data_IF_925231164342
#
_entry.id   IF_925231164342
#
_cell.length_a   1.000
_cell.length_b   1.000
_cell.length_c   1.000
_cell.angle_alpha   90.00
_cell.angle_beta   90.00
_cell.angle_gamma   90.00
#
_symmetry.space_group_name_H-M   'P 1'
#
loop_
_entity.id
_entity.type
_entity.pdbx_description
1 polymer ?
#
# COMPACT_ATOMS: atom_id res chain seq x y z
N UNK A 1 8.88 17.69 -17.74
CA UNK A 1 9.66 17.61 -16.21
C UNK A 1 8.98 16.26 -15.88
N UNK A 2 10.35 15.54 -15.83
CA UNK A 2 10.13 14.24 -15.35
C UNK A 2 9.07 13.88 -14.13
N UNK A 3 8.41 12.91 -14.46
CA UNK A 3 7.43 12.43 -12.85
C UNK A 3 8.10 11.28 -12.38
N UNK A 4 8.52 11.63 -11.76
CA UNK A 4 9.34 10.08 -10.53
C UNK A 4 8.15 9.01 -11.04
N UNK A 5 8.70 8.04 -11.58
CA UNK A 5 7.97 6.78 -11.59
C UNK A 5 7.66 6.34 -10.36
N UNK A 6 6.16 6.18 -9.67
CA UNK A 6 5.39 5.24 -8.72
C UNK A 6 5.44 4.06 -9.46
N UNK A 7 7.53 3.79 -8.29
CA UNK A 7 7.71 2.01 -8.40
C UNK A 7 6.40 1.30 -7.89
N UNK A 8 5.33 1.45 -7.21
CA UNK A 8 4.13 1.05 -6.39
C UNK A 8 3.12 0.17 -7.45
N UNK A 9 2.58 0.98 -8.46
CA UNK A 9 2.18 0.09 -9.71
C UNK A 9 2.36 -1.15 -10.36
N UNK A 10 3.58 -1.12 -10.44
CA UNK A 10 4.40 -2.25 -10.85
C UNK A 10 4.18 -3.62 -10.41
N UNK A 11 4.54 -3.61 -8.55
CA UNK A 11 4.27 -4.45 -7.74
C UNK A 11 3.34 -5.63 -7.51
N UNK A 12 2.38 -5.04 -8.08
CA UNK A 12 0.79 -6.24 -8.52
C UNK A 12 0.74 -6.58 -9.31
N UNK A 13 1.28 -6.47 -10.72
CA UNK A 13 1.31 -6.84 -11.96
C UNK A 13 2.53 -7.85 -12.62
N UNK A 14 3.68 -7.51 -11.89
CA UNK A 14 4.74 -8.34 -12.34
C UNK A 14 5.97 -9.17 -11.41
N UNK A 15 4.89 -10.38 -10.77
CA UNK A 15 5.98 -11.39 -10.14
C UNK A 15 6.19 -12.49 -11.24
N UNK A 16 6.79 -12.28 -12.10
CA UNK A 16 7.48 -13.17 -12.68
C UNK A 16 8.43 -12.92 -13.34
N UNK A 17 9.80 -13.20 -12.62
CA UNK A 17 10.98 -12.87 -13.21
C UNK A 17 12.34 -11.83 -12.94
N UNK A 18 13.30 -12.18 -12.02
CA UNK A 18 14.60 -11.39 -12.54
C UNK A 18 14.90 -10.18 -11.78
N UNK A 19 16.18 -9.59 -11.68
CA UNK A 19 16.73 -9.73 -10.09
C UNK A 19 17.67 -8.13 -10.02
N UNK A 20 18.41 -8.20 -8.53
CA UNK A 20 18.02 -6.36 -8.53
C UNK A 20 19.50 -5.91 -9.21
N UNK A 21 19.42 -4.83 -9.49
CA UNK A 21 21.01 -3.50 -8.78
C UNK A 21 20.55 -2.07 -8.65
N UNK A 22 20.95 -1.36 -7.53
CA UNK A 22 21.09 0.17 -7.15
C UNK A 22 19.54 0.90 -6.66
N UNK A 23 19.88 0.97 -5.58
CA UNK A 23 19.36 2.25 -5.30
C UNK A 23 20.35 2.73 -4.00
N UNK A 24 21.17 3.57 -4.13
CA UNK A 24 21.57 4.11 -2.73
C UNK A 24 21.46 5.81 -2.87
N UNK A 25 21.24 6.53 -1.96
CA UNK A 25 21.13 8.07 -1.92
C UNK A 25 20.59 8.79 -0.98
N UNK A 26 22.18 9.08 -0.45
CA UNK A 26 22.23 10.76 0.93
C UNK A 26 21.25 10.60 1.93
N UNK A 27 22.35 10.90 3.10
CA UNK A 27 21.98 12.39 3.64
C UNK A 27 23.71 12.93 4.21
N UNK A 28 23.30 14.15 4.16
CA UNK A 28 24.19 15.19 4.57
C UNK A 28 24.70 15.80 5.87
N UNK A 29 25.21 16.06 6.14
CA UNK A 29 25.72 17.16 7.49
C UNK A 29 27.37 17.27 7.76
N UNK A 30 28.29 18.35 7.97
CA UNK A 30 27.82 20.25 8.38
C UNK A 30 29.43 20.85 8.30
N UNK A 31 28.98 22.21 8.31
CA UNK A 31 29.93 22.91 7.78
C UNK A 31 30.73 23.52 8.96
N UNK A 32 32.19 23.93 8.70
CA UNK A 32 33.05 25.26 9.31
C UNK A 32 34.54 25.12 8.58
N UNK A 33 35.11 25.47 8.12
CA UNK A 33 36.27 26.32 8.21
C UNK A 33 37.18 27.44 7.17
N UNK A 34 37.34 28.42 7.43
CA UNK A 34 37.42 29.72 7.06
C UNK A 34 38.99 30.18 6.55
N UNK A 35 38.43 31.18 5.41
CA UNK A 35 39.76 31.98 4.81
C UNK A 35 41.46 31.29 5.30
N UNK A 36 42.00 31.27 4.43
CA UNK A 36 43.60 31.95 4.06
C UNK A 36 43.69 33.29 4.81
N UNK A 37 45.50 32.92 4.76
CA UNK A 37 46.55 34.36 5.01
C UNK A 37 46.95 34.75 6.21
N UNK A 38 48.62 33.92 6.96
CA UNK A 38 49.32 34.67 7.24
C UNK A 38 49.32 36.14 8.10
N UNK A 39 50.34 35.54 9.45
CA UNK A 39 51.56 36.29 9.22
C UNK A 39 52.07 36.23 11.11
N UNK A 40 53.86 35.88 10.46
CA UNK A 40 54.14 35.39 12.07
C UNK A 40 55.62 34.35 11.88
N UNK A 41 56.38 34.62 10.82
CA UNK A 41 57.94 34.06 11.25
C UNK A 41 58.48 34.04 12.54
N UNK A 42 59.09 33.04 12.97
CA UNK A 42 60.71 32.88 13.63
C UNK A 42 60.31 31.66 14.20
N UNK A 43 61.58 30.67 12.96
CA UNK A 43 62.64 29.92 14.21
C UNK A 43 62.54 28.97 14.94
N UNK A 44 61.81 27.57 14.70
CA UNK A 44 61.66 26.65 15.40
C UNK A 44 62.15 25.35 14.72
N UNK A 45 63.67 24.91 14.45
CA UNK A 45 63.72 23.64 13.77
C UNK A 45 62.94 22.78 12.64
N UNK A 46 63.99 22.56 11.33
CA UNK A 46 63.44 21.94 10.30
C UNK A 46 63.04 20.33 10.50
N UNK A 47 63.78 19.73 12.05
CA UNK A 47 63.45 18.23 12.69
C UNK A 47 61.42 18.45 12.57
N UNK A 48 61.33 19.25 13.14
CA UNK A 48 59.87 19.95 13.28
C UNK A 48 58.89 19.29 12.74
N UNK A 49 59.38 20.28 11.35
CA UNK A 49 58.43 20.15 9.85
C UNK A 49 59.15 18.73 9.30
N UNK A 50 59.98 18.04 9.44
CA UNK A 50 60.19 16.79 9.37
C UNK A 50 59.36 15.89 9.46
N UNK A 51 59.05 16.18 10.89
CA UNK A 51 58.02 15.01 11.73
C UNK A 51 56.85 15.20 11.51
N UNK A 52 56.03 16.46 11.04
CA UNK A 52 55.00 17.26 11.17
C UNK A 52 54.46 16.68 9.60
N UNK A 53 55.82 16.55 8.62
CA UNK A 53 55.13 15.89 7.21
C UNK A 53 55.06 14.01 7.38
N UNK A 54 56.45 14.08 7.79
CA UNK A 54 56.15 11.96 8.06
C UNK A 54 54.86 11.70 8.77
N UNK A 55 53.80 12.74 9.91
CA UNK A 55 53.24 12.07 10.81
C UNK A 55 52.05 12.58 9.87
N UNK A 56 51.88 13.37 9.15
CA UNK A 56 50.57 14.06 8.06
C UNK A 56 50.93 12.86 6.90
N UNK A 57 51.88 12.49 6.54
CA UNK A 57 51.86 11.28 4.98
C UNK A 57 51.26 9.59 5.85
N UNK A 58 51.67 9.65 6.59
CA UNK A 58 51.59 8.51 7.32
C UNK A 58 49.76 8.27 7.59
N UNK A 59 49.41 9.75 8.33
CA UNK A 59 47.88 9.67 8.28
C UNK A 59 46.99 9.52 7.14
N UNK A 60 48.01 10.24 6.02
CA UNK A 60 46.80 10.44 5.18
C UNK A 60 47.27 9.21 4.25
N UNK A 61 47.87 7.93 4.55
CA UNK A 61 48.01 7.13 3.61
C UNK A 61 47.26 6.13 4.69
N UNK A 62 47.64 6.07 6.24
CA UNK A 62 46.72 5.22 6.67
C UNK A 62 44.94 5.97 6.27
N UNK A 63 44.60 6.82 5.93
CA UNK A 63 43.02 7.47 5.55
C UNK A 63 42.67 6.53 4.05
N UNK A 64 43.58 6.67 3.67
CA UNK A 64 43.52 6.19 1.97
C UNK A 64 43.73 4.41 2.14
N UNK A 65 44.37 3.90 2.68
CA UNK A 65 44.04 2.50 2.90
C UNK A 65 42.89 2.30 3.95
N UNK A 66 42.44 3.19 4.68
CA UNK A 66 40.83 2.57 5.16
C UNK A 66 39.92 2.92 4.06
N UNK A 67 39.97 3.78 3.10
CA UNK A 67 38.42 4.47 1.96
C UNK A 67 39.47 2.71 0.71
N UNK A 68 40.22 2.61 0.54
CA UNK A 68 40.69 1.89 -0.46
C UNK A 68 40.56 0.64 0.08
N UNK A 69 40.89 0.20 0.93
CA UNK A 69 40.21 -1.80 1.35
C UNK A 69 38.57 -1.48 1.51
N UNK A 70 37.76 -1.86 0.14
CA UNK A 70 36.34 -2.31 0.12
C UNK A 70 36.34 -3.54 1.56
N UNK A 71 35.48 -3.47 2.25
CA UNK A 71 34.95 -4.55 3.03
C UNK A 71 34.43 -5.39 2.49
N UNK A 72 34.93 -6.57 2.74
CA UNK A 72 34.77 -7.85 2.03
C UNK A 72 33.10 -7.77 2.75
N UNK A 73 32.00 -7.09 2.79
CA UNK A 73 30.86 -7.64 3.26
C UNK A 73 30.84 -8.91 2.61
N UNK A 74 30.71 -10.15 3.09
CA UNK A 74 30.35 -11.24 3.02
C UNK A 74 28.66 -11.42 3.31
N UNK A 75 28.04 -10.48 2.83
CA UNK A 75 26.31 -10.98 3.18
C UNK A 75 26.59 -12.24 3.46
N UNK A 76 26.40 -12.91 4.36
CA UNK A 76 25.85 -14.47 4.83
C UNK A 76 24.84 -13.66 5.16
N UNK A 77 23.44 -14.06 4.35
CA UNK A 77 22.29 -14.19 4.60
C UNK A 77 22.05 -14.33 6.22
N UNK A 78 21.49 -14.15 6.90
CA UNK A 78 20.96 -14.20 8.48
C UNK A 78 20.14 -15.46 8.02
N UNK A 79 20.57 -16.69 9.11
CA UNK A 79 19.81 -17.72 9.06
C UNK A 79 18.50 -17.38 9.06
N UNK A 80 17.36 -18.48 8.72
CA UNK A 80 16.14 -18.52 8.43
C UNK A 80 15.52 -18.37 9.77
N UNK A 81 15.65 -18.23 10.66
CA UNK A 81 15.67 -18.25 11.72
C UNK A 81 15.38 -16.46 12.49
N UNK A 82 16.20 -15.63 12.03
CA UNK A 82 16.42 -14.44 12.40
C UNK A 82 15.23 -13.61 11.79
N UNK A 83 15.41 -13.98 10.63
CA UNK A 83 14.59 -13.28 9.66
C UNK A 83 13.01 -13.88 10.11
N UNK A 84 12.56 -15.01 10.56
CA UNK A 84 11.56 -14.99 11.52
C UNK A 84 11.20 -13.99 12.84
N UNK A 85 12.50 -14.34 13.28
CA UNK A 85 12.37 -13.60 14.50
C UNK A 85 11.94 -12.11 14.35
N UNK A 86 12.86 -11.34 13.22
CA UNK A 86 12.67 -9.67 13.09
C UNK A 86 11.33 -9.79 12.63
N UNK A 87 10.89 -10.56 11.84
CA UNK A 87 9.36 -10.32 11.21
C UNK A 87 8.38 -10.30 12.46
N UNK A 88 8.69 -11.34 13.46
CA UNK A 88 7.60 -11.69 14.38
C UNK A 88 7.75 -10.51 15.35
N UNK A 89 8.66 -9.42 15.74
CA UNK A 89 9.14 -8.27 16.11
C UNK A 89 8.66 -7.43 15.54
N UNK A 90 8.56 -6.97 14.38
CA UNK A 90 7.89 -6.19 13.14
C UNK A 90 6.33 -6.18 13.14
N UNK A 91 5.96 -7.33 13.23
CA UNK A 91 4.20 -7.15 13.21
C UNK A 91 3.89 -7.18 14.41
N UNK A 92 4.72 -7.65 15.64
CA UNK A 92 4.12 -6.82 16.71
C UNK A 92 3.93 -5.35 17.13
N UNK A 93 4.87 -4.53 17.09
CA UNK A 93 4.80 -3.49 16.76
C UNK A 93 4.07 -2.54 15.75
N UNK A 94 4.01 -3.22 14.59
CA UNK A 94 3.11 -2.27 13.71
C UNK A 94 1.63 -3.18 14.25
N UNK A 95 1.39 -4.07 14.67
CA UNK A 95 -0.58 -4.43 14.96
C UNK A 95 -0.69 -3.37 16.18
N UNK A 96 0.55 -2.86 16.83
CA UNK A 96 0.03 -1.59 17.78
C UNK A 96 -0.50 -0.32 17.36
N UNK A 97 0.19 -0.17 15.57
CA UNK A 97 -0.73 1.08 15.10
C UNK A 97 -1.97 0.19 14.61
N UNK A 98 -2.86 0.84 15.28
CA UNK A 98 -4.91 0.48 15.61
C UNK A 98 -5.45 0.74 14.08
N UNK A 99 -6.09 -0.23 14.23
CA UNK A 99 -7.33 -0.93 12.81
C UNK A 99 -7.45 0.43 12.18
N UNK A 100 -7.20 0.66 10.80
CA UNK A 100 -7.73 1.54 10.02
C UNK A 100 -7.61 1.24 9.01
N UNK A 101 -8.61 1.88 7.93
CA UNK A 101 -9.03 1.19 6.79
C UNK A 101 -7.88 1.64 5.97
N UNK A 102 -7.74 0.97 4.62
CA UNK A 102 -6.38 0.43 4.25
C UNK A 102 -6.39 2.03 3.41
N UNK A 103 -5.30 2.58 3.05
CA UNK A 103 -4.85 3.45 2.04
C UNK A 103 -3.66 3.57 1.48
N UNK A 104 -3.43 4.41 0.75
CA UNK A 104 -1.58 4.72 -0.02
C UNK A 104 -0.62 4.85 1.16
N UNK A 105 -1.12 5.15 1.93
CA UNK A 105 0.58 5.03 3.49
C UNK A 105 0.21 4.22 4.21
N UNK A 106 -1.11 3.67 4.19
CA UNK A 106 -1.42 2.54 5.46
C UNK A 106 -1.62 1.02 4.73
N UNK A 107 -0.66 0.70 4.23
CA UNK A 107 -0.98 -1.17 3.94
C UNK A 107 -0.40 -2.34 4.73
N UNK A 108 -1.36 -2.20 5.70
CA UNK A 108 -1.28 -3.21 7.42
C UNK A 108 -2.13 -4.19 7.11
N UNK A 109 -3.63 -3.74 6.91
CA UNK A 109 -4.65 -4.29 6.31
C UNK A 109 -4.52 -5.39 5.36
N UNK A 110 -4.25 -4.87 4.25
CA UNK A 110 -3.59 -5.78 3.35
C UNK A 110 -3.11 -7.00 3.38
N UNK A 111 -1.82 -6.81 4.67
CA UNK A 111 -0.73 -7.75 4.32
C UNK A 111 -0.97 -8.41 5.62
N UNK A 112 -2.17 -8.53 6.60
CA UNK A 112 -2.71 -8.85 7.67
C UNK A 112 -3.67 -9.87 6.82
N UNK A 113 -4.52 -9.71 5.67
CA UNK A 113 -5.65 -10.48 5.40
C UNK A 113 -4.73 -11.17 4.28
N UNK A 114 -3.75 -11.15 3.43
CA UNK A 114 -2.57 -11.70 2.88
C UNK A 114 -2.08 -12.81 3.42
N UNK A 115 -1.89 -12.31 4.93
CA UNK A 115 -1.00 -13.32 5.46
C UNK A 115 -1.98 -14.57 6.11
N UNK A 116 -3.28 -14.50 6.29
CA UNK A 116 -4.26 -15.28 6.25
C UNK A 116 -4.16 -16.70 5.62
N UNK A 117 -3.70 -16.64 4.43
CA UNK A 117 -3.95 -17.65 3.56
C UNK A 117 -2.52 -18.70 3.96
N UNK A 118 -1.52 -18.43 4.61
CA UNK A 118 -0.33 -18.97 5.14
C UNK A 118 -1.19 -20.17 6.21
N UNK A 119 -1.53 -19.49 7.25
CA UNK A 119 -2.50 -20.20 8.12
C UNK A 119 -3.53 -21.04 7.45
N UNK A 120 -4.52 -20.83 6.80
CA UNK A 120 -6.04 -21.15 6.43
C UNK A 120 -5.49 -22.52 5.36
N UNK A 121 -4.12 -22.57 4.97
CA UNK A 121 -3.37 -23.49 3.25
C UNK A 121 -2.48 -23.93 4.06
N UNK A 122 -1.68 -23.33 4.78
CA UNK A 122 -0.58 -24.35 5.00
C UNK A 122 -0.18 -24.86 5.96
N UNK A 123 -0.64 -24.68 7.36
CA UNK A 123 -0.92 -24.90 8.90
C UNK A 123 0.29 -24.91 9.29
N UNK A 124 1.62 -24.02 9.08
CA UNK A 124 3.10 -23.85 9.22
C UNK A 124 3.85 -24.18 10.34
N UNK A 125 3.22 -24.41 11.43
CA UNK A 125 2.95 -24.87 12.90
C UNK A 125 3.90 -23.81 13.52
N UNK A 126 4.42 -23.89 14.63
CA UNK A 126 5.35 -23.44 15.90
C UNK A 126 6.56 -22.74 15.45
N UNK A 127 7.07 -21.51 15.70
CA UNK A 127 6.54 -20.48 16.17
C UNK A 127 5.64 -19.38 15.15
N UNK A 128 5.64 -19.76 13.91
CA UNK A 128 4.81 -19.01 12.66
C UNK A 128 3.43 -18.66 13.55
N UNK A 129 2.51 -19.85 14.02
CA UNK A 129 1.59 -20.50 14.23
C UNK A 129 1.25 -19.02 15.53
N UNK A 130 1.54 -18.74 16.04
CA UNK A 130 1.38 -17.62 16.94
C UNK A 130 1.29 -15.98 16.74
N UNK A 131 1.80 -15.47 15.71
CA UNK A 131 2.00 -14.66 14.88
C UNK A 131 0.58 -14.76 13.95
N UNK A 132 0.56 -16.05 13.27
CA UNK A 132 -0.23 -15.87 12.39
C UNK A 132 -1.84 -15.76 12.83
N UNK A 133 -1.90 -16.57 14.01
CA UNK A 133 -3.55 -16.51 14.85
C UNK A 133 -3.65 -14.91 15.21
N UNK A 134 -2.52 -14.47 15.07
CA UNK A 134 -3.06 -12.69 15.84
C UNK A 134 -3.60 -11.73 14.62
N UNK A 135 -2.93 -11.99 13.82
CA UNK A 135 -3.07 -11.60 12.12
C UNK A 135 -4.45 -12.05 11.69
N UNK A 136 -4.52 -13.45 11.94
CA UNK A 136 -5.82 -13.77 11.73
C UNK A 136 -6.92 -13.18 12.27
N UNK A 137 -7.03 -12.99 13.52
CA UNK A 137 -7.68 -12.79 14.79
C UNK A 137 -8.31 -10.87 14.66
N UNK A 138 -6.85 -10.12 14.14
CA UNK A 138 -7.31 -8.90 14.00
C UNK A 138 -8.02 -8.82 12.30
N UNK A 139 -7.67 -9.45 11.50
CA UNK A 139 -8.76 -9.28 10.05
C UNK A 139 -9.83 -9.46 10.84
N UNK A 140 -10.32 -10.22 11.43
CA UNK A 140 -11.66 -11.07 11.87
C UNK A 140 -12.67 -9.91 12.35
N UNK A 141 -11.57 -8.87 13.20
CA UNK A 141 -12.15 -7.85 13.82
C UNK A 141 -12.85 -6.59 13.23
N UNK A 142 -11.19 -6.71 12.00
CA UNK A 142 -11.73 -5.48 11.25
C UNK A 142 -13.14 -6.12 10.13
N UNK A 143 -12.99 -7.13 9.84
CA UNK A 143 -14.40 -7.35 8.75
C UNK A 143 -15.36 -7.45 9.34
N UNK A 144 -15.49 -7.83 11.34
CA UNK A 144 -16.80 -7.68 12.15
C UNK A 144 -17.15 -5.95 11.84
N UNK A 145 -16.07 -4.94 12.37
CA UNK A 145 -16.03 -3.84 12.02
C UNK A 145 -16.62 -3.19 10.94
N UNK A 146 -16.95 -3.43 9.66
CA UNK A 146 -17.40 -3.37 8.55
C UNK A 146 -18.95 -3.78 8.69
N UNK A 147 -19.61 -4.28 9.18
CA UNK A 147 -21.22 -5.21 9.74
C UNK A 147 -21.70 -3.62 10.10
N UNK A 148 -23.04 -3.76 9.91
CA UNK A 148 -23.66 -2.97 10.50
C UNK A 148 -24.55 -2.99 11.74
N UNK A 149 -24.03 -3.59 12.83
CA UNK A 149 -24.67 -4.17 13.68
C UNK A 149 -23.33 -3.88 14.92
N UNK A 150 -22.00 -3.38 14.01
CA UNK A 150 -20.98 -2.86 14.72
C UNK A 150 -21.08 -1.20 14.57
N UNK A 151 -21.14 -0.49 15.85
CA UNK A 151 -20.58 1.21 15.76
C UNK A 151 -19.19 1.37 15.71
N UNK A 152 -18.32 0.93 15.11
CA UNK A 152 -17.15 0.70 14.40
C UNK A 152 -17.28 2.28 13.67
N UNK A 153 -18.07 1.90 12.72
CA UNK A 153 -18.24 3.08 11.82
C UNK A 153 -19.40 3.90 11.25
N UNK A 154 -19.53 4.98 11.54
CA UNK A 154 -20.88 5.30 10.82
C UNK A 154 -21.50 4.81 9.67
N UNK A 155 -22.52 4.76 9.12
CA UNK A 155 -23.02 5.07 7.36
C UNK A 155 -23.87 6.16 7.53
N UNK A 156 -23.84 7.08 6.10
CA UNK A 156 -24.55 7.88 5.36
C UNK A 156 -26.15 7.00 5.53
N UNK A 157 -27.14 8.32 5.13
CA UNK A 157 -28.76 7.82 4.81
C UNK A 157 -28.66 6.47 3.75
N UNK A 158 -27.82 6.89 2.57
CA UNK A 158 -27.42 5.97 1.46
C UNK A 158 -26.99 4.71 2.03
N UNK A 159 -26.57 4.54 3.18
CA UNK A 159 -25.41 3.25 3.12
C UNK A 159 -24.13 2.96 2.80
N UNK A 160 -23.59 4.49 2.70
CA UNK A 160 -22.33 4.40 2.35
C UNK A 160 -21.30 4.26 3.86
N UNK A 161 -20.92 3.43 3.89
CA UNK A 161 -19.36 3.43 5.06
C UNK A 161 -18.65 4.53 5.31
N UNK A 162 -18.38 4.90 6.37
CA UNK A 162 -17.99 6.33 7.19
C UNK A 162 -16.49 5.95 7.35
N UNK A 163 -15.52 5.37 6.78
CA UNK A 163 -14.18 4.95 7.12
C UNK A 163 -13.37 5.89 7.39
N UNK A 164 -13.49 6.78 6.59
CA UNK A 164 -12.88 8.09 7.13
C UNK A 164 -13.59 9.51 8.05
N UNK A 165 -14.29 8.61 9.19
CA UNK A 165 -15.42 9.42 10.15
C UNK A 165 -16.01 10.60 9.32
N UNK A 166 -16.39 10.66 8.15
CA UNK A 166 -16.92 11.94 7.41
C UNK A 166 -16.43 12.78 7.15
N UNK A 167 -15.05 12.37 7.32
CA UNK A 167 -13.95 13.62 6.28
C UNK A 167 -13.80 13.37 4.48
N UNK A 168 -13.55 14.59 4.17
CA UNK A 168 -13.55 14.27 2.75
C UNK A 168 -12.83 12.75 2.12
N UNK A 169 -12.98 12.67 0.52
CA UNK A 169 -12.92 11.62 -0.34
C UNK A 169 -13.07 9.72 0.22
N UNK A 170 -14.06 10.10 0.29
CA UNK A 170 -14.57 8.37 1.29
C UNK A 170 -14.16 7.39 0.36
N UNK A 171 -14.57 7.58 -1.21
CA UNK A 171 -14.91 6.31 -2.21
C UNK A 171 -13.43 5.35 -1.71
N UNK A 172 -12.16 5.62 -1.58
CA UNK A 172 -11.00 5.45 -1.67
C UNK A 172 -10.61 4.25 -0.56
N UNK A 173 -11.52 4.56 0.29
CA UNK A 173 -11.37 3.87 1.67
C UNK A 173 -12.33 2.77 1.70
N UNK A 174 -13.59 2.92 1.01
CA UNK A 174 -14.84 2.23 0.40
C UNK A 174 -14.41 0.92 -0.40
N UNK A 175 -13.94 2.07 -1.58
CA UNK A 175 -13.89 0.21 -2.70
C UNK A 175 -12.49 -0.78 -1.98
N UNK A 176 -11.03 -0.09 -0.93
CA UNK A 176 -10.23 -0.66 -0.52
C UNK A 176 -11.02 -1.92 0.85
N UNK A 177 -11.87 -1.27 1.48
CA UNK A 177 -12.60 -2.52 2.03
C UNK A 177 -13.54 -3.67 1.75
N UNK A 178 -13.91 -2.90 0.51
CA UNK A 178 -15.16 -3.95 -0.48
C UNK A 178 -14.18 -4.88 -0.97
N UNK A 179 -13.18 -4.56 -1.85
CA UNK A 179 -12.06 -5.66 -2.21
C UNK A 179 -11.27 -6.39 -0.54
N UNK A 180 -11.06 -5.94 -0.18
CA UNK A 180 -10.59 -6.56 1.44
C UNK A 180 -11.88 -7.62 2.01
N UNK A 181 -12.86 -7.54 2.06
CA UNK A 181 -14.23 -8.11 2.48
C UNK A 181 -14.24 -9.10 1.32
N UNK A 182 -14.33 -8.91 0.33
CA UNK A 182 -14.40 -10.13 -0.82
C UNK A 182 -13.52 -10.85 -0.89
N UNK A 183 -11.95 -10.23 -0.64
CA UNK A 183 -10.74 -11.27 -0.95
C UNK A 183 -10.93 -12.26 0.44
N UNK A 184 -11.38 -11.86 1.70
CA UNK A 184 -11.53 -12.19 3.02
C UNK A 184 -11.92 -13.80 2.86
N UNK A 185 -13.53 -13.31 2.43
CA UNK A 185 -14.90 -14.14 1.93
C UNK A 185 -14.05 -15.56 1.55
N UNK A 186 -13.35 -15.03 0.03
CA UNK A 186 -12.59 -16.02 -0.81
C UNK A 186 -11.89 -17.20 -0.64
N UNK A 187 -11.22 -16.72 0.41
CA UNK A 187 -10.11 -17.08 1.69
C UNK A 187 -10.58 -17.99 2.44
N UNK A 188 -11.62 -17.55 2.95
CA UNK A 188 -11.99 -18.78 3.79
C UNK A 188 -13.30 -19.67 3.33
N UNK A 189 -14.04 -19.59 1.74
CA UNK A 189 -14.51 -20.00 0.76
C UNK A 189 -13.28 -21.76 0.93
N UNK A 190 -12.65 -20.69 0.14
CA UNK A 190 -11.05 -21.50 -0.12
C UNK A 190 -10.94 -22.43 0.84
N UNK A 191 -10.98 -22.11 1.95
CA UNK A 191 -10.36 -22.77 2.83
C UNK A 191 -11.80 -23.85 3.37
N UNK A 192 -13.06 -23.84 2.75
CA UNK A 192 -13.92 -24.86 3.14
C UNK A 192 -14.26 -24.09 4.61
N UNK A 193 -13.85 -23.26 5.29
CA UNK A 193 -14.88 -22.04 6.01
C UNK A 193 -15.89 -21.53 5.66
N UNK A 194 -17.16 -21.61 6.47
CA UNK A 194 -18.62 -20.93 5.90
C UNK A 194 -18.90 -19.57 6.75
N UNK A 195 -17.87 -19.65 7.59
CA UNK A 195 -17.84 -17.91 7.89
C UNK A 195 -16.90 -17.65 9.19
N UNK A 196 -17.30 -16.29 9.65
CA UNK A 196 -16.20 -16.31 11.17
C UNK A 196 -16.94 -15.76 12.38
N UNK A 197 -16.59 -16.05 13.38
CA UNK A 197 -17.61 -15.17 14.84
C UNK A 197 -17.25 -13.71 14.77
N UNK A 198 -17.94 -13.20 15.00
CA UNK A 198 -18.08 -11.46 15.35
C UNK A 198 -18.40 -11.73 16.83
N UNK A 199 -17.65 -11.79 17.89
CA UNK A 199 -17.81 -12.30 19.78
C UNK A 199 -18.85 -13.59 19.60
N UNK A 200 -19.90 -13.32 19.93
CA UNK A 200 -21.03 -14.47 20.47
C UNK A 200 -21.70 -14.92 19.03
N UNK A 201 -21.98 -14.36 18.07
CA UNK A 201 -22.39 -13.98 16.94
C UNK A 201 -21.65 -15.20 15.32
N UNK A 202 -22.18 -15.56 14.77
CA UNK A 202 -21.48 -16.10 13.51
C UNK A 202 -22.05 -15.38 12.40
N UNK A 203 -21.44 -15.10 11.51
CA UNK A 203 -21.84 -14.23 9.90
C UNK A 203 -21.26 -15.63 8.29
N UNK A 204 -21.93 -16.14 8.15
CA UNK A 204 -21.21 -16.57 6.60
C UNK A 204 -20.95 -15.47 5.82
N UNK A 205 -19.69 -15.94 4.85
CA UNK A 205 -18.82 -15.71 4.05
C UNK A 205 -19.88 -14.30 3.38
N UNK A 206 -21.04 -14.81 2.60
CA UNK A 206 -22.49 -13.98 1.74
C UNK A 206 -21.91 -12.73 2.42
N UNK A 207 -22.13 -12.90 3.65
CA UNK A 207 -22.76 -11.17 4.47
C UNK A 207 -21.49 -10.38 4.15
N UNK A 208 -20.10 -10.91 4.18
CA UNK A 208 -19.23 -9.88 3.55
C UNK A 208 -19.32 -9.78 2.28
N UNK A 209 -19.63 -10.51 1.24
CA UNK A 209 -19.51 -10.21 -0.25
C UNK A 209 -20.87 -9.37 0.05
N UNK A 210 -21.77 -9.53 0.19
CA UNK A 210 -23.36 -8.41 0.50
C UNK A 210 -22.61 -6.95 0.30
N UNK A 211 -22.14 -6.90 1.52
CA UNK A 211 -21.17 -5.47 2.20
C UNK A 211 -20.49 -5.09 0.87
N UNK A 212 -19.71 -5.91 0.32
CA UNK A 212 -18.84 -5.13 -0.60
C UNK A 212 -19.91 -5.06 -1.88
N UNK A 213 -20.73 -5.72 -2.35
CA UNK A 213 -21.54 -5.58 -3.69
C UNK A 213 -22.46 -3.77 -3.10
N UNK A 214 -23.06 -4.05 -2.25
CA UNK A 214 -23.68 -3.01 -1.66
C UNK A 214 -22.84 -1.47 -1.30
N UNK A 215 -21.37 -2.05 -1.32
CA UNK A 215 -20.87 -0.51 -1.46
C UNK A 215 -20.25 -0.51 -2.73
N UNK A 216 -19.47 -1.13 -3.49
CA UNK A 216 -19.90 -0.93 -5.20
C UNK A 216 -20.81 -0.64 -5.68
N UNK A 217 -22.01 -1.36 -5.28
CA UNK A 217 -23.39 -0.11 -6.18
C UNK A 217 -23.46 0.69 -5.53
N UNK A 218 -23.59 1.35 -4.86
CA UNK A 218 -23.30 2.78 -4.29
C UNK A 218 -22.49 3.81 -5.10
N UNK A 219 -21.53 2.96 -5.13
CA UNK A 219 -20.45 3.90 -6.31
C UNK A 219 -20.73 3.91 -7.44
N UNK A 220 -21.42 3.00 -8.33
CA UNK A 220 -21.61 2.91 -9.72
C UNK A 220 -23.14 3.19 -9.79
N UNK A 221 -23.69 3.60 -8.63
CA UNK A 221 -25.39 4.83 -9.28
C UNK A 221 -26.31 4.04 -7.75
N UNK A 222 -26.45 3.14 -7.39
CA UNK A 222 -26.94 3.09 -6.19
C UNK A 222 -26.95 3.96 -5.16
N UNK A 223 -27.02 4.89 -5.15
CA UNK A 223 -27.28 6.10 -4.13
C UNK A 223 -28.48 6.99 -4.28
N UNK A 224 -28.48 7.86 -2.95
CA UNK A 224 -29.86 8.88 -3.47
C UNK A 224 -29.96 9.59 -4.26
N UNK A 225 -28.80 10.21 -5.25
CA UNK A 225 -28.29 10.66 -6.22
C UNK A 225 -28.71 10.06 -7.69
N UNK A 226 -28.79 8.70 -7.47
CA UNK A 226 -29.18 7.89 -8.86
C UNK A 226 -27.79 8.32 -9.59
N UNK A 227 -26.82 8.55 -9.62
CA UNK A 227 -26.04 9.07 -10.11
C UNK A 227 -24.49 7.89 -9.66
N UNK A 228 -23.55 7.98 -10.94
CA UNK A 228 -22.38 7.07 -10.71
C UNK A 228 -21.59 8.18 -10.20
N UNK A 229 -20.45 7.61 -9.57
CA UNK A 229 -19.06 7.75 -8.92
C UNK A 229 -18.11 7.98 -10.04
N UNK A 230 -18.07 7.06 -11.10
CA UNK A 230 -17.51 6.86 -12.10
C UNK A 230 -17.68 7.53 -13.10
N UNK A 231 -16.55 8.52 -14.15
CA UNK A 231 -17.20 9.62 -14.82
C UNK A 231 -17.10 8.29 -16.27
N UNK A 232 -18.01 8.36 -17.06
CA UNK A 232 -18.25 8.00 -18.32
C UNK A 232 -18.80 6.49 -18.02
N UNK A 233 -19.47 6.56 -16.62
CA UNK A 233 -20.22 5.00 -16.66
C UNK A 233 -21.87 5.58 -15.75
N UNK A 234 -22.70 5.05 -16.53
CA UNK A 234 -24.34 5.24 -16.15
C UNK A 234 -24.82 6.42 -16.94
N UNK A 235 -26.06 6.31 -16.91
CA UNK A 235 -26.73 7.62 -17.41
C UNK A 235 -26.47 8.92 -16.60
N UNK A 236 -25.84 8.90 -15.41
CA UNK A 236 -25.47 10.22 -14.64
C UNK A 236 -24.51 10.03 -13.96
N UNK A 237 -23.31 11.47 -14.50
CA UNK A 237 -22.12 10.87 -13.42
C UNK A 237 -21.40 12.45 -13.89
N UNK A 238 -20.43 12.75 -12.75
CA UNK A 238 -19.50 14.35 -12.98
C UNK A 238 -19.39 14.15 -14.13
N UNK A 239 -19.17 15.35 -14.47
CA UNK A 239 -18.97 16.43 -15.50
C UNK A 239 -17.61 17.55 -15.16
N UNK A 240 -17.54 17.77 -14.26
CA UNK A 240 -16.34 19.12 -13.87
C UNK A 240 -15.59 18.66 -12.72
N UNK A 241 -15.13 17.16 -13.13
CA UNK A 241 -13.70 16.11 -12.26
C UNK A 241 -12.76 17.61 -12.54
N UNK A 242 -12.28 17.55 -10.72
CA UNK A 242 -11.60 18.41 -11.41
C UNK A 242 -9.53 17.39 -11.47
N UNK A 243 -9.57 17.67 -12.51
CA UNK A 243 -8.39 17.24 -13.47
C UNK A 243 -7.74 17.87 -14.11
N UNK A 244 -6.41 18.57 -14.39
CA UNK A 244 -5.41 19.39 -15.20
C UNK A 244 -6.40 19.32 -16.70
N UNK A 245 -5.81 18.22 -16.98
CA UNK A 245 -6.12 17.03 -18.22
C UNK A 245 -7.41 16.93 -18.60
N UNK A 246 -8.78 17.08 -17.90
CA UNK A 246 -9.72 16.70 -17.98
C UNK A 246 -10.36 18.20 -18.46
N UNK A 247 -9.80 19.65 -17.81
CA UNK A 247 -10.54 20.99 -17.85
C UNK A 247 -9.69 21.67 -18.69
N UNK A 248 -8.81 21.56 -19.42
CA UNK A 248 -8.36 22.17 -20.16
C UNK A 248 -8.42 21.67 -22.26
N UNK A 249 -9.16 22.31 -22.29
CA UNK A 249 -9.59 21.83 -24.20
C UNK A 249 -7.81 21.76 -24.68
N UNK A 250 -8.10 20.16 -25.66
CA UNK A 250 -6.61 20.16 -26.46
C UNK A 250 -6.80 21.04 -27.91
N UNK A 251 -6.55 22.52 -27.64
CA UNK A 251 -6.55 23.37 -28.66
C UNK A 251 -4.86 23.70 -28.98
N UNK A 252 -4.07 22.97 -28.85
CA UNK A 252 -2.66 23.26 -28.81
C UNK A 252 -2.27 24.30 -27.87
N UNK A 253 -3.07 24.87 -27.11
CA UNK A 253 -2.56 26.23 -26.46
C UNK A 253 -1.93 25.75 -25.28
N UNK A 254 -1.07 26.32 -25.12
CA UNK A 254 -0.37 26.14 -23.62
C UNK A 254 -0.39 27.30 -22.81
N UNK A 255 -1.14 26.50 -21.45
CA UNK A 255 -1.75 27.35 -20.21
C UNK A 255 -0.61 27.16 -19.07
N UNK A 256 -0.41 28.32 -18.43
CA UNK A 256 0.54 28.34 -17.59
C UNK A 256 -0.43 28.20 -16.14
N UNK A 257 0.38 27.75 -14.68
CA UNK A 257 -0.39 27.80 -13.62
C UNK A 257 -1.72 28.63 -13.56
N UNK A 258 -1.32 30.15 -13.85
CA UNK A 258 -2.42 31.08 -13.54
C UNK A 258 -3.41 31.17 -15.07
N UNK A 259 -2.93 30.98 -15.80
CA UNK A 259 -3.93 30.79 -17.29
C UNK A 259 -5.41 29.35 -17.31
N UNK A 260 -4.54 28.47 -15.96
CA UNK A 260 -5.09 26.85 -16.17
C UNK A 260 -6.72 27.38 -15.23
N UNK A 261 -6.24 28.85 -14.51
CA UNK A 261 -7.54 29.11 -13.13
C UNK A 261 -8.60 28.90 -14.10
N UNK A 262 -8.74 29.99 -15.03
CA UNK A 262 -10.12 30.15 -16.00
C UNK A 262 -10.50 28.78 -16.28
N UNK A 263 -9.73 27.87 -16.62
CA UNK A 263 -10.69 26.05 -17.01
C UNK A 263 -10.99 25.40 -15.66
N UNK A 264 -10.29 26.08 -14.48
CA UNK A 264 -11.04 25.38 -13.01
C UNK A 264 -11.81 25.98 -12.80
N UNK A 265 -12.03 27.21 -12.51
CA UNK A 265 -13.03 28.22 -12.49
C UNK A 265 -14.65 28.37 -13.37
N UNK A 266 -14.17 27.22 -14.79
CA UNK A 266 -15.29 27.49 -15.64
C UNK A 266 -16.60 26.76 -15.26
N UNK A 267 -17.68 27.49 -15.65
CA UNK A 267 -19.02 26.48 -15.39
C UNK A 267 -19.17 25.57 -16.54
N UNK A 268 -18.64 25.55 -17.85
CA UNK A 268 -18.21 24.67 -18.49
C UNK A 268 -18.32 23.02 -18.20
N UNK A 269 -18.90 21.91 -18.24
CA UNK A 269 -18.58 20.72 -18.27
C UNK A 269 -16.86 20.49 -18.86
N UNK A 270 -16.13 19.60 -17.96
CA UNK A 270 -14.46 19.23 -19.17
C UNK A 270 -14.64 18.97 -20.14
N UNK A 271 -13.93 19.64 -21.21
CA UNK A 271 -13.96 19.08 -22.76
C UNK A 271 -13.35 17.71 -22.99
N UNK A 272 -12.57 17.25 -22.13
CA UNK A 272 -12.14 15.76 -22.22
C UNK A 272 -12.52 14.99 -20.85
N UNK A 273 -13.27 14.02 -21.68
CA UNK A 273 -13.81 13.34 -19.93
C UNK A 273 -12.65 11.74 -19.66
N UNK A 274 -12.75 12.09 -18.36
CA UNK A 274 -11.76 11.26 -18.47
C UNK A 274 -12.58 9.75 -17.54
N UNK A 275 -12.87 9.08 -18.39
CA UNK A 275 -13.83 7.94 -18.94
C UNK A 275 -13.15 6.82 -17.66
N UNK A 276 -13.76 6.18 -16.88
CA UNK A 276 -13.19 5.57 -15.59
C UNK A 276 -12.82 5.87 -14.46
N UNK A 277 -12.81 7.16 -14.15
CA UNK A 277 -11.85 8.05 -13.39
C UNK A 277 -12.98 7.64 -12.20
N UNK A 278 -12.67 7.63 -11.01
CA UNK A 278 -13.47 7.39 -10.17
C UNK A 278 -13.28 9.03 -9.15
N UNK A 279 -14.14 9.58 -8.59
CA UNK A 279 -14.13 10.74 -8.08
C UNK A 279 -13.85 10.51 -6.46
N UNK A 280 -13.63 11.23 -5.91
CA UNK A 280 -13.59 11.22 -4.25
C UNK A 280 -15.07 10.66 -3.31
N UNK A 281 -15.88 11.22 -4.28
CA UNK A 281 -17.21 10.69 -3.93
C UNK A 281 -18.10 11.96 -3.39
N UNK A 282 -19.33 11.35 -2.26
CA UNK A 282 -20.02 12.32 -1.49
C UNK A 282 -20.04 12.90 -0.23
N UNK A 283 -20.25 13.66 0.82
CA UNK A 283 -20.12 14.55 1.71
C UNK A 283 -21.05 13.03 2.97
N UNK A 284 -21.01 12.99 4.23
CA UNK A 284 -21.47 12.52 4.97
C UNK A 284 -22.79 12.77 5.36
N UNK A 285 -23.12 13.22 4.04
CA UNK A 285 -25.03 13.12 3.61
C UNK A 285 -25.43 12.79 2.83
N UNK A 286 -24.46 12.31 2.04
CA UNK A 286 -25.21 11.94 0.44
C UNK A 286 -25.09 13.19 -0.25
N UNK A 287 -24.37 14.24 0.14
CA UNK A 287 -24.48 15.10 -0.79
C UNK A 287 -23.15 14.99 -2.13
N UNK A 288 -23.61 15.48 -3.34
CA UNK A 288 -22.33 15.41 -3.82
C UNK A 288 -22.34 16.93 -5.24
N UNK A 289 -21.41 17.84 -4.97
CA UNK A 289 -21.45 19.09 -6.07
C UNK A 289 -20.51 18.84 -6.51
N UNK A 290 -20.83 18.60 -8.31
CA UNK A 290 -20.26 18.19 -9.30
C UNK A 290 -19.14 19.63 -9.65
N UNK A 291 -18.36 20.38 -8.59
CA UNK A 291 -17.65 21.66 -8.74
C UNK A 291 -16.23 21.57 -8.73
N UNK A 292 -15.51 21.36 -9.96
CA UNK A 292 -14.12 21.53 -10.30
C UNK A 292 -13.45 22.29 -8.99
N UNK A 293 -13.78 23.68 -8.07
CA UNK A 293 -12.80 24.06 -7.27
C UNK A 293 -13.02 23.10 -5.95
N UNK A 294 -14.10 21.65 -6.41
CA UNK A 294 -14.04 21.26 -4.52
C UNK A 294 -13.64 19.99 -4.78
N UNK A 295 -12.09 19.48 -4.80
CA UNK A 295 -11.12 18.83 -5.57
C UNK A 295 -11.05 17.67 -3.78
N UNK A 296 -11.99 18.25 -2.49
CA UNK A 296 -12.22 17.13 -1.69
C UNK A 296 -12.87 16.18 -2.13
N UNK A 297 -13.90 16.30 -3.12
CA UNK A 297 -15.37 15.36 -3.50
C UNK A 297 -15.08 15.36 -4.93
N UNK A 298 -14.47 16.18 -6.25
CA UNK A 298 -14.21 15.87 -7.40
C UNK A 298 -12.87 14.97 -8.26
N UNK A 299 -12.32 15.16 -7.33
CA UNK A 299 -10.68 15.02 -7.73
C UNK A 299 -10.63 13.28 -7.33
N UNK A 300 -10.18 12.87 -8.88
CA UNK A 300 -9.88 11.49 -8.58
C UNK A 300 -8.47 10.87 -8.13
N UNK A 301 -8.15 10.09 -7.87
CA UNK A 301 -7.12 9.65 -6.99
C UNK A 301 -6.67 8.42 -8.16
N UNK A 302 -5.17 8.31 -7.81
CA UNK A 302 -5.07 6.60 -8.45
C UNK A 302 -5.01 5.61 -8.18
N UNK A 303 -5.07 6.09 -6.64
CA UNK A 303 -4.94 5.17 -5.19
C UNK A 303 -6.63 4.67 -5.27
N UNK A 304 -7.57 5.36 -5.08
CA UNK A 304 -9.06 5.40 -5.50
C UNK A 304 -9.14 4.52 -6.59
N UNK A 305 -8.48 4.70 -7.65
CA UNK A 305 -8.78 3.92 -9.12
C UNK A 305 -8.17 2.56 -8.78
N UNK A 306 -7.31 2.01 -8.28
CA UNK A 306 -6.51 0.95 -8.02
C UNK A 306 -7.70 -0.02 -7.30
N UNK A 307 -7.76 0.37 -6.03
CA UNK A 307 -8.99 -0.07 -5.24
C UNK A 307 -9.95 -0.36 -5.98
N UNK A 308 -10.36 0.50 -6.68
CA UNK A 308 -11.65 0.35 -7.47
C UNK A 308 -11.62 -0.98 -8.35
N UNK A 309 -10.36 -0.92 -9.15
CA UNK A 309 -9.95 -2.04 -10.07
C UNK A 309 -9.58 -3.40 -9.63
N UNK A 310 -9.71 -3.08 -8.58
CA UNK A 310 -8.98 -4.61 -7.28
C UNK A 310 -10.67 -5.21 -6.91
N UNK A 311 -11.68 -4.22 -6.45
CA UNK A 311 -12.54 -4.60 -5.94
C UNK A 311 -13.64 -5.28 -7.25
N UNK A 312 -13.59 -4.61 -8.45
CA UNK A 312 -14.42 -5.06 -9.04
C UNK A 312 -14.20 -6.48 -9.73
N UNK A 313 -12.75 -6.69 -9.96
CA UNK A 313 -12.52 -7.86 -10.51
C UNK A 313 -12.36 -8.77 -9.15
N UNK A 314 -12.34 -8.70 -8.14
CA UNK A 314 -13.08 -9.84 -7.28
C UNK A 314 -14.67 -9.73 -7.00
N UNK A 315 -15.42 -9.11 -7.40
CA UNK A 315 -16.55 -8.79 -7.22
C UNK A 315 -17.12 -9.64 -9.10
N UNK A 316 -16.24 -9.26 -9.97
CA UNK A 316 -16.97 -9.95 -11.46
C UNK A 316 -16.52 -11.94 -11.41
N UNK A 317 -17.62 -12.31 -11.33
CA UNK A 317 -17.64 -13.68 -11.27
C UNK A 317 -16.96 -14.66 -11.90
N UNK A 318 -16.30 -14.41 -12.53
CA UNK A 318 -15.07 -15.78 -12.75
C UNK A 318 -14.36 -16.02 -11.85
N UNK A 319 -15.65 -16.76 -11.71
CA UNK A 319 -14.99 -17.50 -10.28
C UNK A 319 -14.36 -18.88 -9.97
N UNK A 320 -13.28 -18.55 -10.78
CA UNK A 320 -11.83 -19.37 -10.65
C UNK A 320 -11.15 -19.17 -9.44
N UNK A 321 -12.13 -20.06 -8.54
CA UNK A 321 -11.14 -19.66 -6.90
C UNK A 321 -10.23 -19.89 -6.88
N UNK A 322 -10.26 -19.77 -5.54
CA UNK A 322 -8.27 -19.66 -5.15
C UNK A 322 -7.75 -21.00 -5.00
N UNK A 323 -7.14 -21.11 -6.24
CA UNK A 323 -6.52 -22.39 -5.98
C UNK A 323 -5.23 -22.32 -4.73
N UNK A 324 -5.38 -23.33 -3.75
CA UNK A 324 -4.36 -23.84 -2.62
C UNK A 324 -3.32 -24.12 -3.42
N UNK A 325 -3.43 -24.80 -4.05
CA UNK A 325 -2.39 -25.63 -4.89
C UNK A 325 -0.77 -25.13 -5.45
N UNK A 326 -1.14 -24.04 -6.04
CA UNK A 326 -0.61 -23.12 -6.88
C UNK A 326 -0.49 -21.90 -6.13
N UNK A 327 -0.85 -21.35 -5.07
CA UNK A 327 -0.91 -19.91 -4.71
C UNK A 327 0.35 -20.01 -4.02
N UNK A 328 1.18 -21.13 -3.73
CA UNK A 328 2.41 -20.93 -2.73
C UNK A 328 3.82 -22.08 -3.70
N UNK A 329 2.94 -22.17 -5.01
CA UNK A 329 4.06 -22.51 -6.07
C UNK A 329 5.63 -22.22 -6.00
N UNK A 330 5.63 -20.65 -5.63
CA UNK A 330 6.58 -20.19 -5.64
C UNK A 330 7.45 -20.16 -4.08
N UNK A 331 6.88 -20.27 -3.37
CA UNK A 331 7.22 -20.39 -1.62
C UNK A 331 8.23 -21.57 -1.42
N UNK A 332 9.29 -21.49 -0.73
CA UNK A 332 10.41 -22.94 -0.84
C UNK A 332 9.31 -23.41 0.20
N UNK A 333 9.50 -24.59 0.43
CA UNK A 333 9.41 -25.41 1.75
C UNK A 333 9.36 -24.83 2.95
N UNK A 334 8.75 -24.65 3.65
CA UNK A 334 9.33 -23.97 5.24
C UNK A 334 9.42 -24.80 6.60
N UNK A 335 9.46 -26.16 5.86
CA UNK A 335 10.21 -27.27 6.34
C UNK A 335 10.93 -28.22 5.29
N UNK A 336 12.18 -28.61 5.80
CA UNK A 336 12.55 -29.72 4.77
C UNK A 336 11.86 -30.36 4.97
N UNK A 337 11.94 -31.72 3.52
CA UNK A 337 10.59 -32.21 3.32
C UNK A 337 11.14 -33.75 4.35
N UNK A 338 10.63 -34.40 4.93
CA UNK A 338 10.93 -35.74 5.87
C UNK A 338 11.39 -36.78 5.38
N UNK A 339 12.40 -37.13 6.02
CA UNK A 339 12.83 -37.75 5.30
C UNK A 339 12.90 -39.36 5.03
N UNK A 340 13.33 -40.33 3.70
CA UNK A 340 12.49 -41.06 3.09
C UNK A 340 12.37 -42.07 4.67
N UNK A 341 11.34 -42.73 4.20
CA UNK A 341 11.17 -43.93 5.60
C UNK A 341 12.06 -45.06 5.38
N UNK A 342 12.71 -45.20 6.79
CA UNK A 342 13.91 -46.34 6.59
C UNK A 342 13.47 -47.89 6.07
N UNK A 343 13.92 -47.85 5.30
CA UNK A 343 14.23 -49.29 4.17
C UNK A 343 13.46 -50.62 5.05
N UNK A 344 12.69 -50.98 4.58
CA UNK A 344 11.93 -52.31 5.60
C UNK A 344 13.18 -52.94 5.82
N UNK A 345 12.85 -53.39 7.22
CA UNK A 345 13.75 -54.90 8.08
C UNK A 345 14.10 -55.37 7.05
N UNK A 346 15.22 -55.83 6.97
CA UNK A 346 15.74 -57.41 6.44
C UNK A 346 16.05 -58.00 7.63
N UNK A 347 15.51 -59.11 7.89
CA UNK A 347 16.13 -60.12 8.96
C UNK A 347 17.74 -60.36 9.14
#
# INVERSE_FOLDING_TARGET
MTPEMSTTAAIMVMARNLPPKAFSFLSTSEWILHSEVERGQKAFGGRFLAITMIAAVIIISGVIIIDKVPPRHHHSHPPPDNYTLALHKALMFFNAQKLLPPRWDKKFSFVQVLLNRLRLFLSPGHPAEDILLILHRSSEIMMCSYLPVFTSFNRTKGGLIQLNHGRPQPLQYVVNAAFLATLYSDYLEAADTPGWYCGPNFYSIEVLREFAKTQINYILGENPRKMSYVVGFGNLYPKHVHHRGASIPNNRVIYNCKGGWKWRDSPKPNPNIVVGAMVAGPDKNDEFRDVRTNYNYTEPTLAGNAGLVAALVALSGDRTGIDKNTIFSAVPPMFPTAPPPPAPWKP
#
